data_IF_126347845779
#
_entry.id   IF_126347845779
#
_cell.length_a   1.000
_cell.length_b   1.000
_cell.length_c   1.000
_cell.angle_alpha   90.00
_cell.angle_beta   90.00
_cell.angle_gamma   90.00
#
_symmetry.space_group_name_H-M   'P 1'
#
loop_
_entity.id
_entity.type
_entity.pdbx_description
1 polymer ?
#
# COMPACT_ATOMS: atom_id res chain seq x y z
N UNK A 1 31.66 -5.46 -45.20
CA UNK A 1 31.62 -4.44 -44.29
C UNK A 1 30.19 -4.00 -43.43
N UNK A 2 29.63 -3.63 -42.76
CA UNK A 2 28.39 -3.51 -42.89
C UNK A 2 28.60 -2.30 -41.96
N UNK A 3 27.60 -1.54 -42.38
CA UNK A 3 27.15 0.02 -42.35
C UNK A 3 26.01 -0.41 -40.47
N UNK A 4 26.63 -0.13 -39.73
CA UNK A 4 26.09 -0.05 -38.23
C UNK A 4 25.08 0.76 -38.37
N UNK A 5 23.86 0.84 -38.03
CA UNK A 5 23.28 1.57 -37.04
C UNK A 5 23.52 2.30 -35.93
N UNK A 6 23.02 3.67 -36.58
CA UNK A 6 22.29 4.46 -35.48
C UNK A 6 21.26 5.73 -35.31
N UNK A 7 20.22 5.15 -35.35
CA UNK A 7 19.02 5.77 -35.13
C UNK A 7 19.07 6.97 -33.23
N UNK A 8 19.71 7.51 -33.33
CA UNK A 8 19.93 8.92 -32.27
C UNK A 8 18.75 9.26 -32.23
N UNK A 9 17.68 8.87 -31.44
CA UNK A 9 16.52 9.13 -30.88
C UNK A 9 17.22 10.29 -29.44
N UNK A 10 16.87 11.73 -29.88
CA UNK A 10 16.95 12.48 -28.50
C UNK A 10 15.56 13.37 -28.19
N UNK A 11 14.92 12.66 -28.10
CA UNK A 11 14.05 12.90 -27.34
C UNK A 11 14.27 14.05 -26.47
N UNK A 12 13.82 15.33 -26.77
CA UNK A 12 13.98 16.45 -25.84
C UNK A 12 13.23 16.03 -24.52
N UNK A 13 13.50 15.94 -23.61
CA UNK A 13 12.61 15.38 -22.22
C UNK A 13 12.25 16.62 -21.86
N UNK A 14 11.14 17.63 -22.80
CA UNK A 14 10.84 19.12 -21.76
C UNK A 14 9.84 18.50 -20.62
N UNK A 15 10.92 18.61 -19.26
CA UNK A 15 10.64 18.85 -18.34
C UNK A 15 9.38 20.23 -17.91
N UNK A 16 8.83 20.04 -18.22
CA UNK A 16 7.64 21.12 -18.23
C UNK A 16 7.74 21.56 -16.34
N UNK A 17 8.16 23.31 -16.10
CA UNK A 17 7.97 23.75 -14.92
C UNK A 17 7.06 24.69 -15.40
N UNK A 18 5.63 24.29 -15.04
CA UNK A 18 4.77 25.10 -14.78
C UNK A 18 4.36 25.01 -13.06
N UNK A 19 5.09 26.38 -13.20
CA UNK A 19 4.98 26.89 -11.85
C UNK A 19 3.75 27.73 -11.71
N UNK A 20 2.76 27.60 -10.97
CA UNK A 20 1.36 28.29 -10.30
C UNK A 20 2.35 29.62 -9.97
N UNK A 21 1.73 30.54 -10.44
CA UNK A 21 2.14 32.12 -9.85
C UNK A 21 1.17 32.81 -8.98
N UNK A 22 1.39 33.14 -7.76
CA UNK A 22 0.62 33.54 -6.92
C UNK A 22 1.27 34.90 -6.11
N UNK A 23 0.60 35.96 -6.60
CA UNK A 23 0.65 37.01 -5.88
C UNK A 23 1.11 37.21 -4.39
N UNK A 24 1.92 37.68 -4.18
CA UNK A 24 2.09 37.80 -2.04
C UNK A 24 1.05 38.28 -1.47
N UNK A 25 0.47 39.22 -2.40
CA UNK A 25 -0.93 40.02 -1.19
C UNK A 25 -2.15 39.11 -1.36
N UNK A 26 -2.42 38.20 -2.26
CA UNK A 26 -3.09 36.92 -2.39
C UNK A 26 -2.60 35.89 -1.31
N UNK A 27 -1.41 35.50 -1.26
CA UNK A 27 -0.62 34.47 -0.10
C UNK A 27 -0.97 35.24 1.33
N UNK A 28 -0.87 36.38 1.48
CA UNK A 28 -0.99 36.78 2.67
C UNK A 28 -2.91 36.95 2.97
N UNK A 29 -3.49 37.70 2.20
CA UNK A 29 -4.55 37.35 2.61
C UNK A 29 -5.68 36.46 2.66
N UNK A 30 -5.42 35.33 1.84
CA UNK A 30 -6.03 34.09 1.97
C UNK A 30 -5.32 32.60 2.31
N UNK A 31 -4.34 32.52 3.06
CA UNK A 31 -3.56 31.43 3.01
C UNK A 31 -3.60 30.16 3.09
N UNK A 32 -4.88 30.03 3.93
CA UNK A 32 -5.20 28.28 4.06
C UNK A 32 -6.06 28.54 2.63
N UNK A 33 -6.18 29.63 2.05
CA UNK A 33 -7.59 28.85 0.97
C UNK A 33 -6.70 28.57 -0.37
N UNK A 34 -5.23 29.51 -0.57
CA UNK A 34 -4.25 29.21 -1.55
C UNK A 34 -3.33 27.38 -1.04
N UNK A 35 -3.70 27.13 0.18
CA UNK A 35 -2.58 25.90 0.73
C UNK A 35 -3.67 24.87 0.24
N UNK A 36 -5.38 25.32 0.47
CA UNK A 36 -6.11 24.06 0.21
C UNK A 36 -5.97 24.17 -1.86
N UNK A 37 -6.40 25.15 -2.66
CA UNK A 37 -6.24 25.09 -3.94
C UNK A 37 -4.90 24.90 -4.64
N UNK A 38 -3.92 24.49 -3.77
CA UNK A 38 -2.28 23.77 -4.55
C UNK A 38 -2.75 22.27 -3.65
N UNK A 39 -3.10 22.00 -2.81
CA UNK A 39 -3.18 20.61 -1.98
C UNK A 39 -4.39 19.89 -2.95
N UNK A 40 -5.33 20.77 -4.09
CA UNK A 40 -6.57 19.71 -3.84
C UNK A 40 -6.06 18.96 -5.49
N UNK A 41 -6.22 17.60 -5.42
CA UNK A 41 -6.37 16.74 -6.10
C UNK A 41 -7.16 16.59 -7.14
N UNK A 42 -8.56 17.51 -7.11
CA UNK A 42 -9.12 17.28 -8.35
C UNK A 42 -8.94 18.81 -9.27
N UNK A 43 -7.90 19.73 -8.97
CA UNK A 43 -7.43 19.98 -9.77
C UNK A 43 -5.60 20.32 -10.17
N UNK A 44 -5.83 20.33 -12.04
CA UNK A 44 -5.00 20.81 -12.51
C UNK A 44 -4.17 22.04 -12.27
N UNK A 45 -2.86 22.32 -12.60
CA UNK A 45 -2.06 23.03 -12.41
C UNK A 45 -2.75 24.60 -12.75
N UNK A 46 -3.29 24.40 -14.22
CA UNK A 46 -4.04 25.60 -14.82
C UNK A 46 -5.32 25.64 -14.30
N UNK A 47 -5.97 24.70 -14.04
CA UNK A 47 -7.38 25.06 -12.88
C UNK A 47 -6.81 25.83 -11.50
N UNK A 48 -5.72 25.29 -11.32
CA UNK A 48 -5.31 26.19 -9.75
C UNK A 48 -4.81 27.61 -10.02
N UNK A 49 -4.21 27.88 -11.54
CA UNK A 49 -4.44 29.12 -11.69
C UNK A 49 -5.35 30.10 -12.07
N UNK A 50 -6.10 29.69 -12.91
CA UNK A 50 -7.34 29.97 -12.95
C UNK A 50 -8.68 30.59 -11.19
N UNK A 51 -8.02 29.78 -10.62
CA UNK A 51 -8.72 29.91 -9.29
C UNK A 51 -8.12 31.29 -8.82
N UNK A 52 -6.47 30.69 -8.64
CA UNK A 52 -5.82 31.99 -8.19
C UNK A 52 -5.85 33.18 -8.57
N UNK A 53 -6.39 33.80 -10.10
CA UNK A 53 -6.84 34.35 -10.64
C UNK A 53 -7.77 35.10 -10.67
N UNK A 54 -9.32 34.46 -10.19
CA UNK A 54 -10.78 34.83 -10.08
C UNK A 54 -10.38 35.13 -8.27
N UNK A 55 -9.59 34.84 -7.72
CA UNK A 55 -9.86 34.94 -5.83
C UNK A 55 -10.47 36.58 -5.85
N UNK A 56 -9.42 37.54 -6.35
CA UNK A 56 -9.86 38.92 -6.19
C UNK A 56 -10.78 39.49 -6.67
N UNK A 57 -11.56 38.78 -7.88
CA UNK A 57 -12.79 39.62 -7.61
C UNK A 57 -14.15 38.20 -7.38
N UNK A 58 -13.97 37.52 -6.43
CA UNK A 58 -14.81 36.40 -6.08
C UNK A 58 -15.60 37.29 -4.24
N UNK A 59 -16.84 37.31 -4.38
CA UNK A 59 -17.70 37.17 -2.92
C UNK A 59 -17.42 36.92 -1.79
N UNK A 60 -17.45 37.46 -0.81
CA UNK A 60 -16.91 36.65 0.30
C UNK A 60 -17.51 35.16 0.90
N UNK A 61 -19.18 35.07 0.15
CA UNK A 61 -19.58 34.14 0.12
C UNK A 61 -19.11 33.20 -0.70
N UNK A 62 -19.00 33.27 -2.16
CA UNK A 62 -17.74 32.56 -2.87
C UNK A 62 -16.52 31.35 -2.41
N UNK A 63 -16.01 32.88 -1.73
CA UNK A 63 -14.36 32.36 -1.38
C UNK A 63 -15.03 31.46 -0.05
N UNK A 64 -16.28 31.66 0.83
CA UNK A 64 -16.49 30.98 2.04
C UNK A 64 -16.85 28.82 1.27
N UNK A 65 -18.03 29.48 0.14
CA UNK A 65 -18.38 28.39 -0.57
C UNK A 65 -17.31 27.13 -1.22
N UNK A 66 -16.12 27.93 -1.62
CA UNK A 66 -14.83 27.48 -2.20
C UNK A 66 -13.71 26.31 -1.33
N UNK A 67 -13.64 27.50 0.20
CA UNK A 67 -13.03 26.92 1.17
C UNK A 67 -13.94 25.67 1.70
N UNK A 68 -15.42 25.71 1.42
CA UNK A 68 -15.83 24.44 2.30
C UNK A 68 -15.65 23.53 1.39
N UNK A 69 -15.75 23.50 -0.05
CA UNK A 69 -15.95 22.34 -1.25
C UNK A 69 -14.64 21.73 -0.75
N UNK A 70 -13.42 22.44 -0.55
CA UNK A 70 -12.04 22.53 -0.93
C UNK A 70 -11.77 21.67 0.54
N UNK A 71 -11.96 22.19 1.36
CA UNK A 71 -12.51 21.49 3.15
C UNK A 71 -12.49 20.09 3.26
N UNK A 72 -14.31 20.08 2.70
CA UNK A 72 -14.91 18.74 2.81
C UNK A 72 -14.28 18.12 2.03
N UNK A 73 -13.93 17.92 0.49
CA UNK A 73 -12.62 17.14 -0.18
C UNK A 73 -11.56 16.61 0.12
N UNK A 74 -10.58 17.75 1.10
CA UNK A 74 -9.69 17.35 2.31
C UNK A 74 -10.17 16.22 3.26
N UNK A 75 -11.02 16.19 3.51
CA UNK A 75 -11.86 15.71 4.86
C UNK A 75 -12.15 13.78 4.29
N UNK A 76 -12.55 13.89 2.83
CA UNK A 76 -13.33 12.90 2.79
C UNK A 76 -12.06 12.09 2.37
N UNK A 77 -11.17 12.46 1.27
CA UNK A 77 -9.67 12.28 1.07
C UNK A 77 -9.27 11.06 2.57
N UNK A 78 -8.87 12.03 2.66
CA UNK A 78 -8.34 11.50 4.87
C UNK A 78 -9.25 10.34 5.50
N UNK A 79 -10.92 10.91 5.09
CA UNK A 79 -11.12 9.64 5.40
C UNK A 79 -11.28 7.90 4.53
N UNK A 80 -10.73 8.69 3.82
CA UNK A 80 -10.88 7.09 2.69
C UNK A 80 -9.39 6.88 2.99
N UNK A 81 -8.47 7.57 3.20
CA UNK A 81 -7.35 7.01 3.20
C UNK A 81 -6.73 5.84 4.99
N UNK A 82 -7.64 6.46 5.56
CA UNK A 82 -7.77 5.87 6.93
C UNK A 82 -8.34 4.50 7.15
N UNK A 83 -9.54 4.53 5.86
CA UNK A 83 -10.37 3.17 6.04
C UNK A 83 -9.51 2.48 5.30
N UNK A 84 -8.46 2.90 3.55
CA UNK A 84 -7.84 1.97 3.39
C UNK A 84 -6.29 1.38 4.22
N UNK A 85 -6.12 1.98 5.07
CA UNK A 85 -5.30 1.73 5.78
C UNK A 85 -5.44 0.64 6.47
N UNK A 86 -6.37 0.85 7.49
CA UNK A 86 -7.13 -0.25 8.50
C UNK A 86 -7.82 -1.34 7.55
N UNK A 87 -7.99 -1.42 6.61
CA UNK A 87 -8.57 -2.46 5.28
C UNK A 87 -7.10 -3.34 5.54
N UNK A 88 -5.86 -2.82 5.42
CA UNK A 88 -4.76 -3.10 4.81
C UNK A 88 -4.30 -4.00 6.32
N UNK A 89 -4.09 -3.06 6.76
CA UNK A 89 -3.60 -3.88 8.47
C UNK A 89 -4.51 -5.41 8.42
N UNK A 90 -5.56 -5.02 8.43
CA UNK A 90 -7.03 -6.00 8.70
C UNK A 90 -6.50 -7.51 8.36
N UNK A 91 -6.16 -7.16 6.63
CA UNK A 91 -5.28 -8.44 6.01
C UNK A 91 -4.33 -8.77 6.61
N UNK A 92 -3.68 -7.91 6.64
CA UNK A 92 -2.52 -8.32 7.08
C UNK A 92 -1.96 -9.11 8.02
N UNK A 93 -3.30 -8.95 9.77
CA UNK A 93 -3.11 -9.25 10.50
C UNK A 93 -3.46 -10.98 10.25
N UNK A 94 -4.41 -10.70 9.20
CA UNK A 94 -5.46 -12.51 8.85
C UNK A 94 -4.32 -13.31 8.48
N UNK A 95 -3.43 -12.55 7.53
CA UNK A 95 -2.52 -13.71 6.85
C UNK A 95 -1.57 -14.16 7.48
N UNK A 96 -1.30 -13.16 8.78
CA UNK A 96 -0.35 -13.93 9.67
C UNK A 96 -0.69 -15.03 10.72
N UNK A 97 -1.95 -14.86 10.78
CA UNK A 97 -2.63 -15.77 12.27
C UNK A 97 -3.39 -17.17 10.94
N UNK A 98 -3.18 -17.00 9.74
CA UNK A 98 -3.33 -18.01 8.70
C UNK A 98 -2.23 -19.18 8.60
N UNK A 99 -1.12 -18.22 8.65
CA UNK A 99 0.32 -19.35 8.50
C UNK A 99 0.95 -19.44 9.75
N UNK A 100 0.36 -18.92 10.92
CA UNK A 100 1.01 -19.29 12.09
C UNK A 100 0.13 -20.88 12.62
N UNK A 101 -1.18 -20.63 12.04
CA UNK A 101 -2.25 -21.89 12.16
C UNK A 101 -1.73 -23.06 11.31
N UNK A 102 -1.25 -22.46 9.63
CA UNK A 102 -0.79 -23.63 9.13
C UNK A 102 0.44 -24.43 9.47
N UNK A 103 1.30 -23.24 10.48
CA UNK A 103 2.90 -23.96 10.69
C UNK A 103 2.17 -24.84 12.36
N UNK A 104 1.70 -24.27 13.00
CA UNK A 104 1.16 -24.96 14.42
C UNK A 104 0.42 -26.67 13.49
N UNK A 105 0.17 -26.46 12.84
CA UNK A 105 -0.89 -27.74 12.12
C UNK A 105 0.02 -28.78 11.80
N UNK A 106 1.50 -28.09 10.63
CA UNK A 106 2.07 -28.60 10.45
C UNK A 106 3.43 -29.44 11.59
N UNK A 107 3.23 -28.69 12.12
CA UNK A 107 4.15 -29.30 13.44
C UNK A 107 3.77 -30.38 13.94
N UNK A 108 2.29 -30.04 14.28
CA UNK A 108 1.48 -31.34 15.20
C UNK A 108 1.38 -32.59 13.93
N UNK A 109 0.94 -32.68 12.77
CA UNK A 109 1.35 -33.56 11.84
C UNK A 109 2.31 -34.34 12.20
N UNK A 110 3.69 -33.26 12.11
CA UNK A 110 4.90 -34.17 11.60
C UNK A 110 5.21 -34.93 12.95
N UNK A 111 5.02 -34.61 14.24
CA UNK A 111 4.82 -35.21 15.58
C UNK A 111 4.53 -36.59 15.56
N UNK A 112 3.26 -36.65 15.12
CA UNK A 112 2.24 -37.89 15.19
C UNK A 112 2.68 -38.68 14.16
N UNK A 113 3.46 -38.28 13.00
CA UNK A 113 4.29 -39.21 12.01
C UNK A 113 5.29 -39.68 12.55
N UNK A 114 6.20 -39.16 13.49
CA UNK A 114 7.35 -39.37 13.96
C UNK A 114 7.09 -40.75 14.71
N UNK A 115 6.30 -40.42 15.91
CA UNK A 115 5.56 -40.95 16.61
C UNK A 115 5.46 -41.92 16.13
N UNK A 116 4.22 -42.32 15.49
CA UNK A 116 3.96 -43.27 14.41
C UNK A 116 5.17 -44.53 14.24
N UNK A 117 5.66 -43.67 13.66
CA UNK A 117 7.04 -44.93 12.85
C UNK A 117 7.98 -44.78 13.56
N UNK A 118 8.11 -44.05 15.05
CA UNK A 118 9.13 -45.17 15.79
C UNK A 118 8.77 -45.76 16.81
N UNK A 119 6.60 -45.37 16.65
CA UNK A 119 5.79 -46.71 16.98
C UNK A 119 6.17 -48.67 16.19
N UNK A 120 6.19 -47.98 14.79
CA UNK A 120 6.35 -49.15 14.34
C UNK A 120 7.31 -49.98 14.19
N UNK A 121 8.58 -49.41 14.40
CA UNK A 121 10.12 -49.95 14.51
C UNK A 121 10.05 -50.68 16.12
N UNK A 122 9.93 -49.89 16.93
CA UNK A 122 10.12 -50.25 18.19
C UNK A 122 8.79 -51.67 17.92
N UNK A 123 7.76 -51.77 17.52
CA UNK A 123 7.24 -53.00 17.66
C UNK A 123 7.93 -54.33 16.75
N UNK A 124 8.64 -53.36 15.39
CA UNK A 124 9.55 -54.81 14.74
C UNK A 124 10.00 -54.87 15.61
N UNK A 125 11.46 -54.40 15.98
CA UNK A 125 12.45 -54.50 16.95
C UNK A 125 12.15 -56.20 17.89
N UNK A 126 11.02 -55.64 18.59
CA UNK A 126 10.29 -56.22 19.25
C UNK A 126 9.69 -57.95 19.13
N UNK A 127 9.15 -57.63 17.63
CA UNK A 127 8.71 -59.08 17.19
C UNK A 127 10.15 -59.63 16.78
N UNK A 128 11.20 -59.00 16.60
CA UNK A 128 12.85 -59.42 15.69
C UNK A 128 13.56 -60.45 17.27
N UNK A 129 13.49 -59.93 18.26
CA UNK A 129 14.11 -60.40 19.37
C UNK A 129 13.61 -61.25 19.98
N UNK A 130 11.68 -61.68 19.68
CA UNK A 130 11.08 -62.65 20.37
C UNK A 130 11.23 -63.73 19.21
N UNK A 131 11.48 -63.60 18.10
CA UNK A 131 11.83 -64.44 17.40
C UNK A 131 12.85 -65.18 17.40
N UNK A 132 14.01 -64.24 17.75
CA UNK A 132 15.42 -64.98 18.40
C UNK A 132 15.73 -65.69 19.54
N UNK A 133 14.55 -65.54 20.56
CA UNK A 133 14.39 -65.93 21.80
C UNK A 133 13.93 -67.30 21.52
N UNK A 134 12.52 -67.33 20.64
CA UNK A 134 11.86 -68.58 20.63
C UNK A 134 12.49 -69.84 19.97
N UNK A 135 13.30 -69.45 18.77
CA UNK A 135 13.96 -70.55 17.99
C UNK A 135 15.56 -70.90 18.68
N UNK A 136 15.75 -70.76 20.08
CA UNK A 136 17.17 -71.04 20.70
C UNK A 136 16.21 -72.20 21.93
N UNK A 137 15.21 -72.59 21.93
CA UNK A 137 14.47 -73.60 22.80
C UNK A 137 14.38 -75.07 21.68
#
# INVERSE_FOLDING_TARGET
MIRDSAYSGHVADSKTSTGIQIPDDLKKKFPELIGLILQSESMNDEERQYWVNILPVMTPEQIQNLKDILSNEKQQLAAIDRKYAKEIERIGETQLLEQVDEERRRRRTQRSQTEQAAKQEEDEQTQSLLGRIEGKI
#
